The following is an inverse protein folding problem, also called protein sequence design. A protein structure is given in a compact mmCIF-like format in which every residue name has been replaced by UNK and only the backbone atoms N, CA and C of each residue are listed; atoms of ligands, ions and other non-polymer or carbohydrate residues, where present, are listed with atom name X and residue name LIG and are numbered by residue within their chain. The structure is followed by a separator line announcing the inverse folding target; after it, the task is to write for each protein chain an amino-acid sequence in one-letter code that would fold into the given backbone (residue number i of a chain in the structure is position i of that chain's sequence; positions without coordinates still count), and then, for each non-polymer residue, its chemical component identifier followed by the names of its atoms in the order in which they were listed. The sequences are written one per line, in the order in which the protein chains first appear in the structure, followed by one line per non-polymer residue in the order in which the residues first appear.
data_IF_041191269598
#
_entry.id   IF_041191269598
#
_cell.length_a   1.000
_cell.length_b   1.000
_cell.length_c   1.000
_cell.angle_alpha   90.00
_cell.angle_beta   90.00
_cell.angle_gamma   90.00
#
_symmetry.space_group_name_H-M   'P 1'
#
loop_
_entity.id
_entity.type
_entity.pdbx_description
1 polymer ?
#
# COMPACT_ATOMS: atom_id res chain seq x y z
N UNK A 1 -7.37 -4.74 29.29
CA UNK A 1 -6.05 -4.19 28.49
C UNK A 1 -6.23 -2.20 28.66
N UNK A 2 -5.01 -2.44 30.20
CA UNK A 2 -4.69 -0.76 30.61
C UNK A 2 -4.63 0.17 29.84
N UNK A 3 -5.21 1.62 29.95
CA UNK A 3 -5.00 2.70 29.00
C UNK A 3 -3.28 2.96 30.01
N UNK A 4 -2.65 3.62 29.15
CA UNK A 4 -1.42 4.21 29.68
C UNK A 4 -1.14 4.97 30.33
N UNK A 5 -0.51 5.14 31.22
CA UNK A 5 -0.56 6.21 32.35
C UNK A 5 -0.08 7.45 31.94
N UNK A 6 -0.67 8.75 32.65
CA UNK A 6 -0.88 9.92 31.71
C UNK A 6 0.75 10.55 31.37
N UNK A 7 1.35 9.85 32.00
CA UNK A 7 2.93 10.48 31.77
C UNK A 7 3.33 10.00 30.36
N UNK A 8 3.04 8.93 29.83
CA UNK A 8 3.04 8.02 29.03
C UNK A 8 2.43 8.52 27.38
N UNK A 9 1.37 9.28 27.44
CA UNK A 9 0.37 9.64 26.60
C UNK A 9 1.16 11.24 26.50
N UNK A 10 1.72 11.96 27.26
CA UNK A 10 2.19 13.42 27.09
C UNK A 10 3.90 13.70 26.65
N UNK A 11 4.41 12.31 26.62
CA UNK A 11 5.81 11.67 25.85
C UNK A 11 5.06 11.31 24.51
N UNK A 12 4.03 10.61 24.20
CA UNK A 12 3.95 10.20 23.08
C UNK A 12 3.29 11.40 22.15
N UNK A 13 2.83 12.40 22.97
CA UNK A 13 2.24 13.81 21.76
C UNK A 13 2.88 14.58 21.75
N UNK A 14 4.97 14.53 22.61
CA UNK A 14 5.69 15.47 22.35
C UNK A 14 6.57 14.84 21.15
N UNK A 15 6.57 13.24 21.11
CA UNK A 15 7.49 12.41 19.83
C UNK A 15 6.37 12.59 19.13
N UNK A 16 5.06 12.84 18.81
CA UNK A 16 4.80 12.90 17.61
C UNK A 16 4.33 14.38 17.40
N UNK A 17 5.15 15.52 17.63
CA UNK A 17 5.18 16.80 17.40
C UNK A 17 6.43 17.13 16.95
N UNK A 18 8.06 16.33 17.18
CA UNK A 18 9.05 16.68 16.28
C UNK A 18 8.80 15.64 14.90
N UNK A 19 8.01 14.96 14.74
CA UNK A 19 8.10 14.21 13.65
C UNK A 19 6.63 14.82 12.59
N UNK A 20 6.71 14.78 11.28
CA UNK A 20 5.11 14.77 11.33
C UNK A 20 4.36 14.06 11.31
N UNK A 21 2.86 15.00 11.61
CA UNK A 21 1.88 13.69 12.24
C UNK A 21 1.14 13.24 11.16
N UNK A 22 0.69 12.05 10.82
CA UNK A 22 -0.51 11.71 10.67
C UNK A 22 -1.73 11.46 11.32
N UNK A 23 -3.02 11.65 10.89
CA UNK A 23 -4.25 11.28 12.17
C UNK A 23 -4.89 10.47 10.85
N UNK A 24 -5.82 9.48 11.42
CA UNK A 24 -6.83 8.50 10.85
C UNK A 24 -8.04 8.36 11.66
N UNK A 25 -9.07 8.73 11.63
CA UNK A 25 -10.18 8.45 12.50
C UNK A 25 -11.21 7.12 11.22
N UNK A 26 -11.55 6.42 12.44
CA UNK A 26 -12.40 5.26 12.17
C UNK A 26 -13.80 4.92 12.72
N UNK A 27 -14.58 5.52 12.32
CA UNK A 27 -15.92 5.70 12.51
C UNK A 27 -16.80 4.12 12.43
N UNK A 28 -17.31 3.42 13.10
CA UNK A 28 -18.58 2.46 13.10
C UNK A 28 -19.82 3.20 12.52
N UNK A 29 -20.38 2.37 11.74
CA UNK A 29 -22.08 3.15 11.32
C UNK A 29 -22.98 1.68 11.18
N UNK A 30 -22.41 0.48 10.93
CA UNK A 30 -23.60 -0.44 11.66
C UNK A 30 -22.49 -1.96 11.50
N UNK A 31 -23.51 -2.81 11.90
CA UNK A 31 -23.23 -4.68 11.88
C UNK A 31 -21.11 -3.96 11.80
N UNK A 32 -20.49 -4.84 10.62
CA UNK A 32 -18.88 -4.78 10.57
C UNK A 32 -18.80 -3.80 9.69
N UNK A 33 -19.32 -2.59 9.70
CA UNK A 33 -19.11 -1.81 8.93
C UNK A 33 -18.48 0.03 9.40
N UNK A 34 -17.48 0.62 8.67
CA UNK A 34 -17.89 2.30 8.95
C UNK A 34 -17.23 2.94 7.85
N UNK A 35 -16.66 4.05 8.63
CA UNK A 35 -16.11 5.06 7.25
C UNK A 35 -14.45 5.00 7.99
N UNK A 36 -13.49 5.44 7.21
CA UNK A 36 -12.39 5.81 7.24
C UNK A 36 -12.08 7.16 7.05
N UNK A 37 -11.30 8.50 7.28
CA UNK A 37 -11.27 9.47 7.15
C UNK A 37 -9.60 9.91 7.76
N UNK A 38 -8.84 10.94 7.01
CA UNK A 38 -7.73 11.55 6.93
C UNK A 38 -7.91 13.24 7.02
N UNK A 39 -7.41 13.40 7.82
CA UNK A 39 -7.14 14.92 8.41
C UNK A 39 -6.72 15.62 7.15
N UNK A 40 -6.23 14.71 6.01
CA UNK A 40 -5.60 15.37 4.65
C UNK A 40 -6.00 15.33 3.77
N UNK A 41 -7.68 14.75 3.50
CA UNK A 41 -8.49 14.32 2.41
C UNK A 41 -9.87 14.49 3.02
N UNK A 42 -10.57 15.59 2.60
CA UNK A 42 -12.46 15.70 2.58
C UNK A 42 -12.91 13.87 2.77
N UNK A 43 -12.41 13.22 1.83
CA UNK A 43 -13.31 11.69 1.24
C UNK A 43 -12.82 10.82 2.25
N UNK A 44 -14.08 9.96 2.54
CA UNK A 44 -14.06 8.91 3.29
C UNK A 44 -14.32 8.01 2.45
N UNK A 45 -13.29 6.59 2.85
CA UNK A 45 -13.19 5.37 2.70
C UNK A 45 -14.31 4.62 3.35
N UNK A 46 -15.35 3.55 2.33
CA UNK A 46 -15.72 3.23 3.15
C UNK A 46 -15.20 1.67 3.51
N UNK A 47 -15.39 1.36 4.69
CA UNK A 47 -14.64 -0.17 5.09
C UNK A 47 -15.55 -1.20 5.45
N UNK A 48 -15.33 -2.33 5.47
CA UNK A 48 -16.39 -3.49 6.17
C UNK A 48 -15.42 -4.53 6.45
N UNK A 49 -15.91 -5.36 7.05
CA UNK A 49 -14.86 -7.15 7.98
C UNK A 49 -14.99 -7.38 5.97
N UNK A 50 -13.99 -8.53 5.64
CA UNK A 50 -14.15 -9.31 4.58
C UNK A 50 -15.49 -10.36 4.56
N UNK A 51 -15.90 -10.42 3.60
CA UNK A 51 -17.50 -11.47 3.48
C UNK A 51 -17.30 -12.54 4.32
N UNK A 52 -15.76 -13.61 4.45
CA UNK A 52 -15.78 -14.22 4.99
C UNK A 52 -16.04 -14.46 6.46
N UNK A 53 -16.25 -13.22 6.90
CA UNK A 53 -15.90 -12.65 8.07
C UNK A 53 -17.37 -12.02 8.92
N UNK A 54 -18.53 -12.06 7.43
CA UNK A 54 -19.56 -11.46 7.84
C UNK A 54 -19.50 -9.76 7.25
N UNK A 55 -18.77 -9.04 6.31
CA UNK A 55 -18.49 -8.55 5.92
C UNK A 55 -19.73 -8.28 4.43
N UNK A 56 -19.47 -6.98 3.96
CA UNK A 56 -20.30 -6.79 2.29
C UNK A 56 -19.07 -6.90 1.50
N UNK A 57 -20.02 -7.44 0.33
CA UNK A 57 -19.20 -7.56 -0.97
C UNK A 57 -19.06 -6.11 -1.23
N UNK A 58 -17.91 -5.48 -2.28
CA UNK A 58 -17.87 -4.31 -2.90
C UNK A 58 -17.47 -3.29 -2.17
N UNK A 59 -16.80 -4.03 -1.16
CA UNK A 59 -16.30 -2.90 -0.48
C UNK A 59 -14.88 -3.01 0.53
N UNK A 60 -14.03 -1.35 0.21
CA UNK A 60 -12.36 -2.00 0.67
C UNK A 60 -12.56 -2.51 2.49
N UNK A 61 -11.46 -3.75 2.78
CA UNK A 61 -11.89 -4.25 4.15
C UNK A 61 -10.07 -3.79 4.84
N UNK A 62 -10.28 -3.94 5.68
CA UNK A 62 -9.25 -3.58 6.86
C UNK A 62 -7.71 -3.81 5.67
N UNK A 63 -7.69 -4.96 5.32
CA UNK A 63 -7.12 -5.65 4.75
C UNK A 63 -6.00 -4.87 3.57
N UNK A 64 -7.47 -4.69 2.62
CA UNK A 64 -7.28 -3.56 1.56
C UNK A 64 -6.54 -2.62 1.63
N UNK A 65 -7.05 -2.26 2.62
CA UNK A 65 -6.13 -1.15 3.36
C UNK A 65 -4.84 -1.15 3.61
N UNK A 66 -4.72 -1.72 4.40
CA UNK A 66 -3.43 -2.36 4.24
C UNK A 66 -2.66 -2.51 3.54
N UNK A 67 -2.74 -3.58 2.58
CA UNK A 67 -2.27 -4.15 1.11
C UNK A 67 -1.82 -1.98 0.28
N UNK A 68 -2.85 -1.90 0.01
CA UNK A 68 -3.03 -0.04 -0.27
C UNK A 68 -2.49 0.80 0.40
N UNK A 69 -2.26 0.57 1.58
CA UNK A 69 -0.51 1.35 1.83
C UNK A 69 0.98 1.26 1.89
N UNK A 70 0.83 -0.10 1.68
CA UNK A 70 2.35 -0.57 1.52
C UNK A 70 2.38 -0.48 -0.67
N UNK A 71 1.35 -0.36 -1.28
CA UNK A 71 1.49 0.07 -2.66
C UNK A 71 1.52 1.00 -2.85
N UNK A 72 0.65 1.78 -2.44
CA UNK A 72 0.95 3.63 -2.41
C UNK A 72 2.28 3.97 -1.86
N UNK A 73 2.66 3.61 -0.65
CA UNK A 73 4.18 3.91 0.18
C UNK A 73 5.30 3.65 -1.00
N UNK A 74 5.46 2.55 -1.23
CA UNK A 74 6.46 1.81 -2.54
C UNK A 74 5.92 2.84 -3.39
N UNK A 75 5.19 2.68 -4.57
CA UNK A 75 4.98 3.75 -5.60
C UNK A 75 6.01 4.65 -4.98
N UNK A 76 5.11 5.90 -4.38
CA UNK A 76 5.54 7.58 -4.04
C UNK A 76 7.40 7.17 -3.38
N UNK A 77 7.64 5.98 -2.86
CA UNK A 77 9.21 6.24 -2.17
C UNK A 77 10.16 5.61 -4.25
N UNK A 78 9.05 5.24 -4.31
CA UNK A 78 9.94 5.03 -6.27
C UNK A 78 10.26 5.83 -6.85
N UNK A 79 8.93 6.55 -6.98
CA UNK A 79 8.96 8.39 -7.80
C UNK A 79 10.04 8.72 -7.40
N UNK A 80 10.34 9.09 -5.77
CA UNK A 80 10.87 10.20 -5.20
C UNK A 80 12.49 9.43 -5.72
N UNK A 81 12.36 8.14 -5.56
CA UNK A 81 14.09 7.88 -6.15
C UNK A 81 14.76 7.55 -7.70
N UNK A 82 13.41 7.69 -8.40
CA UNK A 82 13.67 7.33 -10.09
C UNK A 82 13.91 9.14 -10.29
N UNK A 83 13.42 9.95 -9.69
CA UNK A 83 13.46 11.61 -9.95
C UNK A 83 14.59 12.27 -9.14
N UNK A 84 15.41 11.55 -8.57
CA UNK A 84 16.53 12.21 -7.58
C UNK A 84 17.62 11.48 -8.52
N UNK A 85 17.22 9.97 -9.18
CA UNK A 85 18.14 9.32 -9.94
C UNK A 85 18.10 9.62 -11.52
N UNK A 86 17.27 10.62 -12.06
CA UNK A 86 16.75 10.73 -12.96
C UNK A 86 16.63 9.39 -13.98
N UNK A 87 16.13 8.76 -13.69
CA UNK A 87 15.53 7.55 -14.48
C UNK A 87 14.27 8.23 -15.16
N UNK A 88 13.80 8.10 -16.49
CA UNK A 88 12.96 8.26 -17.36
C UNK A 88 12.04 6.77 -17.08
N UNK A 89 11.09 6.77 -17.22
CA UNK A 89 9.90 5.67 -16.99
C UNK A 89 8.78 6.07 -17.69
N UNK A 90 7.90 4.83 -18.43
CA UNK A 90 6.68 5.14 -18.97
C UNK A 90 5.33 4.87 -17.95
N UNK A 91 5.38 3.54 -17.49
CA UNK A 91 4.29 3.63 -16.49
C UNK A 91 4.92 2.46 -15.44
N UNK A 92 4.31 2.89 -14.38
CA UNK A 92 4.83 1.54 -12.65
C UNK A 92 3.17 1.59 -12.62
N UNK A 93 3.24 0.22 -12.13
CA UNK A 93 2.31 -0.51 -11.69
C UNK A 93 2.50 -1.45 -10.58
N UNK A 94 2.02 -1.32 -9.26
CA UNK A 94 2.57 -1.57 -8.16
C UNK A 94 1.35 -2.79 -7.38
N UNK A 95 1.48 -4.25 -7.81
CA UNK A 95 0.78 -5.10 -7.27
C UNK A 95 1.10 -5.77 -5.92
N UNK A 96 0.20 -5.42 -4.64
CA UNK A 96 0.70 -5.55 -3.46
C UNK A 96 -0.32 -6.92 -3.06
N UNK A 97 0.22 -8.22 -2.92
CA UNK A 97 -0.59 -9.39 -2.71
C UNK A 97 -0.14 -10.04 -1.27
N UNK A 98 -1.31 -10.03 -0.08
CA UNK A 98 -1.10 -10.96 1.05
C UNK A 98 -2.14 -11.59 1.44
N UNK A 99 -2.01 -12.70 1.99
CA UNK A 99 -2.73 -14.19 2.78
C UNK A 99 -2.88 -13.66 3.90
N UNK A 100 -4.04 -13.73 4.98
CA UNK A 100 -4.77 -13.99 5.91
C UNK A 100 -4.61 -15.29 6.24
N UNK A 101 -3.47 -16.22 7.58
CA UNK A 101 -3.79 -17.40 7.24
C UNK A 101 -4.47 -17.53 8.52
N UNK A 102 -5.07 -19.12 9.68
CA UNK A 102 -5.42 -18.94 11.15
C UNK A 102 -4.06 -19.33 11.61
N UNK A 103 -3.44 -18.45 12.87
CA UNK A 103 -2.74 -18.73 13.88
C UNK A 103 -3.20 -19.05 14.86
N UNK A 104 -2.60 -19.45 16.29
CA UNK A 104 -2.72 -19.83 17.48
C UNK A 104 -3.53 -18.40 18.42
N UNK A 105 -3.25 -17.27 17.76
CA UNK A 105 -3.83 -15.97 18.62
C UNK A 105 -5.04 -15.28 17.22
N UNK A 106 -5.47 -15.81 16.54
CA UNK A 106 -6.86 -15.72 15.47
C UNK A 106 -6.17 -15.58 14.25
N UNK A 107 -5.94 -14.15 13.66
CA UNK A 107 -5.55 -14.29 12.25
C UNK A 107 -4.61 -13.41 12.09
N UNK A 108 -3.64 -13.80 11.33
CA UNK A 108 -2.23 -13.11 10.79
C UNK A 108 -2.06 -12.87 9.20
N UNK A 109 -1.03 -11.80 8.78
CA UNK A 109 -0.68 -12.17 7.22
C UNK A 109 0.20 -12.84 7.38
N UNK A 110 0.17 -13.94 6.79
CA UNK A 110 1.04 -15.57 6.55
C UNK A 110 2.32 -14.69 5.40
N UNK A 111 2.02 -14.37 4.37
CA UNK A 111 3.11 -13.77 3.65
C UNK A 111 2.10 -12.44 2.83
N UNK A 112 3.05 -11.97 2.12
CA UNK A 112 3.03 -10.38 1.78
C UNK A 112 3.99 -10.58 0.57
N UNK A 113 3.42 -10.04 -1.20
CA UNK A 113 4.41 -10.18 -1.64
C UNK A 113 4.25 -8.35 -3.10
N UNK A 114 5.17 -7.93 -2.71
CA UNK A 114 5.17 -6.73 -3.73
C UNK A 114 6.08 -7.18 -5.29
N UNK A 115 4.81 -6.68 -6.03
CA UNK A 115 5.32 -7.31 -7.48
C UNK A 115 5.21 -5.77 -8.39
N UNK A 116 6.18 -5.00 -8.24
CA UNK A 116 6.33 -4.02 -9.05
C UNK A 116 6.39 -4.14 -10.65
N UNK A 117 6.04 -3.68 -11.48
CA UNK A 117 5.82 -3.60 -12.99
C UNK A 117 6.18 -2.10 -13.44
N UNK A 118 7.98 -2.13 -13.61
CA UNK A 118 8.13 -0.61 -14.69
C UNK A 118 8.30 -0.89 -15.80
N UNK A 119 7.96 0.18 -16.71
CA UNK A 119 7.79 -0.27 -18.03
C UNK A 119 9.08 1.60 -18.33
N UNK A 120 10.17 1.10 -19.43
CA UNK A 120 11.15 1.94 -18.97
C UNK A 120 11.00 2.02 -20.91
N UNK A 121 11.64 3.15 -21.25
CA UNK A 121 12.47 3.43 -22.92
C UNK A 121 14.01 3.34 -22.82
N UNK A 122 14.57 2.32 -23.09
CA UNK A 122 15.94 1.97 -23.53
C UNK A 122 16.41 0.78 -22.73
N UNK A 123 16.64 0.28 -23.37
CA UNK A 123 17.48 -1.41 -22.87
C UNK A 123 18.34 -1.11 -21.54
N UNK A 124 19.30 -0.33 -21.75
CA UNK A 124 20.60 0.46 -21.20
C UNK A 124 20.28 0.74 -19.80
N UNK A 125 18.90 1.21 -19.78
CA UNK A 125 18.41 1.79 -18.18
C UNK A 125 17.79 0.07 -17.23
N UNK A 126 17.69 -0.73 -17.90
CA UNK A 126 17.21 -1.76 -17.18
C UNK A 126 17.90 -2.23 -16.12
N UNK A 127 19.09 -2.52 -16.08
CA UNK A 127 19.59 -2.70 -14.42
C UNK A 127 19.68 -1.86 -13.81
N UNK A 128 19.71 0.24 -14.01
CA UNK A 128 19.51 0.81 -13.43
C UNK A 128 18.05 1.33 -12.35
N UNK A 129 16.93 0.77 -13.71
CA UNK A 129 15.64 0.44 -12.80
C UNK A 129 15.38 -0.62 -11.85
N UNK A 130 15.88 -2.11 -12.11
CA UNK A 130 16.24 -3.13 -11.18
C UNK A 130 16.87 -2.25 -9.92
N UNK A 131 17.94 -1.48 -9.76
CA UNK A 131 18.64 -1.40 -8.40
C UNK A 131 17.59 -0.31 -7.89
N UNK A 132 16.85 0.70 -8.66
CA UNK A 132 15.54 1.88 -7.96
C UNK A 132 14.88 1.12 -7.37
N UNK A 133 13.95 -0.18 -7.90
CA UNK A 133 13.09 -0.77 -7.57
C UNK A 133 13.37 -1.70 -6.14
N UNK A 134 14.42 -2.03 -6.33
CA UNK A 134 14.99 -2.97 -5.14
C UNK A 134 15.08 -2.11 -3.85
N UNK A 135 15.53 -0.73 -4.12
CA UNK A 135 15.70 0.29 -2.96
C UNK A 135 14.88 1.17 -2.88
N UNK A 136 13.91 1.38 -3.49
CA UNK A 136 12.43 1.56 -3.05
C UNK A 136 11.94 0.22 -1.85
N UNK A 137 11.88 -1.39 -2.12
CA UNK A 137 11.60 -1.99 -1.22
C UNK A 137 12.06 -1.52 0.17
N UNK A 138 13.55 -1.65 -0.24
CA UNK A 138 14.07 -1.22 0.98
C UNK A 138 14.22 -0.48 2.38
N UNK A 139 13.52 0.66 1.53
CA UNK A 139 13.67 2.13 2.01
C UNK A 139 11.99 3.04 2.49
N UNK A 140 11.30 1.48 1.69
CA UNK A 140 9.37 2.04 2.11
C UNK A 140 9.27 2.19 3.87
N UNK A 141 8.93 3.18 3.88
CA UNK A 141 8.32 3.35 5.67
C UNK A 141 7.54 2.42 5.92
N UNK A 142 6.52 2.72 5.20
CA UNK A 142 5.35 1.02 5.24
C UNK A 142 5.90 -0.37 5.63
N UNK A 143 6.49 -0.74 4.66
CA UNK A 143 7.10 -2.15 4.71
C UNK A 143 7.95 -2.54 5.38
N UNK A 144 8.59 -1.59 5.97
CA UNK A 144 9.86 -2.10 7.28
C UNK A 144 8.48 -1.63 8.53
N UNK A 145 7.44 -1.22 8.73
CA UNK A 145 6.93 -1.83 10.13
C UNK A 145 6.02 -3.22 9.68
N UNK A 146 6.47 -3.62 8.98
CA UNK A 146 5.51 -5.51 8.61
C UNK A 146 6.25 -6.46 9.22
N UNK A 147 6.04 -7.31 10.45
CA UNK A 147 6.39 -8.50 10.93
C UNK A 147 6.95 -9.55 10.10
N UNK A 148 6.64 -9.52 9.02
CA UNK A 148 7.00 -10.37 7.90
C UNK A 148 7.68 -9.69 6.82
N UNK A 149 8.36 -10.26 6.55
CA UNK A 149 9.00 -9.61 5.30
C UNK A 149 8.78 -10.09 3.93
N UNK A 150 8.42 -8.83 3.31
CA UNK A 150 7.63 -8.93 1.73
C UNK A 150 8.72 -9.73 0.93
N UNK A 151 7.74 -10.84 0.50
CA UNK A 151 8.04 -11.22 -0.78
C UNK A 151 8.54 -9.83 -1.80
N UNK A 152 9.62 -10.03 -3.05
CA UNK A 152 9.60 -8.89 -3.92
C UNK A 152 10.06 -9.45 -5.21
N UNK A 153 9.23 -8.92 -5.98
CA UNK A 153 9.07 -9.88 -7.29
C UNK A 153 9.22 -8.83 -8.32
N UNK A 154 10.32 -8.08 -8.60
CA UNK A 154 10.03 -6.94 -10.01
C UNK A 154 9.99 -7.29 -11.11
N UNK A 155 9.60 -6.46 -11.72
CA UNK A 155 9.64 -6.37 -13.64
C UNK A 155 10.24 -5.48 -13.94
N UNK A 156 10.75 -5.69 -15.30
CA UNK A 156 11.26 -4.68 -15.84
C UNK A 156 10.62 -4.88 -17.04
N UNK A 157 10.08 -3.70 -18.02
CA UNK A 157 9.51 -3.93 -19.18
C UNK A 157 10.10 -2.66 -20.20
N UNK A 158 11.27 -3.35 -21.20
CA UNK A 158 11.18 -2.32 -22.31
C UNK A 158 10.45 -2.13 -23.31
N UNK A 159 9.93 -1.03 -23.45
CA UNK A 159 9.07 -0.77 -24.67
C UNK A 159 9.59 0.50 -25.35
N UNK A 160 9.84 0.00 -26.98
CA UNK A 160 10.44 0.33 -27.87
C UNK A 160 8.98 1.47 -27.98
N UNK A 161 9.65 2.74 -28.36
CA UNK A 161 9.51 3.99 -28.03
C UNK A 161 8.20 4.54 -29.13
N UNK A 162 6.77 3.71 -28.68
CA UNK A 162 5.73 4.47 -29.16
C UNK A 162 4.44 3.94 -28.06
N UNK A 163 3.74 4.93 -28.51
CA UNK A 163 2.56 5.73 -27.45
C UNK A 163 2.44 4.89 -26.20
N UNK A 164 2.21 5.85 -25.46
CA UNK A 164 1.60 5.49 -24.04
C UNK A 164 0.33 5.00 -23.83
N UNK A 165 0.22 3.88 -23.32
CA UNK A 165 -1.16 3.91 -23.12
C UNK A 165 -0.80 3.16 -21.44
N UNK A 166 -1.79 3.82 -20.88
CA UNK A 166 -1.82 3.92 -19.32
C UNK A 166 -2.95 2.54 -18.31
N UNK A 167 -2.35 2.60 -17.54
CA UNK A 167 -3.57 2.12 -15.92
C UNK A 167 -4.94 2.49 -16.53
N UNK A 168 -5.90 2.07 -17.61
CA UNK A 168 -7.02 2.33 -17.90
C UNK A 168 -7.94 0.87 -18.08
N UNK A 169 -7.66 0.36 -16.89
CA UNK A 169 -9.40 -0.35 -16.90
C UNK A 169 -9.28 -1.40 -17.18
N UNK A 170 -9.13 -2.51 -16.45
CA UNK A 170 -9.50 -3.71 -16.33
C UNK A 170 -10.74 -3.22 -15.19
N UNK A 171 -11.79 -2.97 -15.95
CA UNK A 171 -13.30 -3.05 -15.11
C UNK A 171 -13.55 -4.41 -15.34
N UNK A 172 -13.94 -5.14 -13.88
CA UNK A 172 -14.52 -6.18 -13.75
C UNK A 172 -16.12 -5.89 -14.39
N UNK A 173 -16.37 -6.70 -15.14
CA UNK A 173 -17.81 -6.80 -16.00
C UNK A 173 -18.77 -7.61 -15.06
N UNK A 174 -18.92 -6.82 -14.11
CA UNK A 174 -20.14 -7.48 -12.90
C UNK A 174 -21.63 -7.91 -13.93
N UNK A 175 -21.52 -9.02 -14.43
CA UNK A 175 -22.67 -9.58 -14.85
C UNK A 175 -23.93 -8.60 -14.27
N UNK A 176 -25.04 -8.24 -15.14
CA UNK A 176 -26.36 -8.24 -14.56
C UNK A 176 -26.76 -9.35 -14.66
N UNK A 177 -27.85 -9.44 -13.31
CA UNK A 177 -28.71 -10.06 -13.35
C UNK A 177 -30.08 -9.33 -12.45
#
# INVERSE_FOLDING_TARGET
MALPAANQQDELRESLREGQPYRVLACWSSGKSGLVRSDSDPHAIHFTAPPRFGGLEGRWTPEDLLLGAIASCYTTTFCALAEYSKLEYLALAVDVRGSLRKADRGYSFGEIAICPRLSIVGAEEQHRALRLLQKAAATCPVSRLLAVEPAFEPQVQVLASTSASACAGETHSGGAI
#
